data_IF_313094481034
#
_entry.id   IF_313094481034
#
_cell.length_a   1.000
_cell.length_b   1.000
_cell.length_c   1.000
_cell.angle_alpha   90.00
_cell.angle_beta   90.00
_cell.angle_gamma   90.00
#
_symmetry.space_group_name_H-M   'P 1'
#
loop_
_entity.id
_entity.type
_entity.pdbx_description
1 polymer ?
#
# COMPACT_ATOMS: atom_id res chain seq x y z
N UNK A 1 51.33 62.84 66.71
CA UNK A 1 50.24 61.81 67.45
C UNK A 1 49.66 61.11 66.22
N UNK A 2 49.31 59.74 66.13
CA UNK A 2 50.07 58.04 66.70
C UNK A 2 49.96 57.56 65.63
N UNK A 3 51.25 56.47 65.78
CA UNK A 3 51.72 55.32 66.31
C UNK A 3 50.76 54.01 66.57
N UNK A 4 51.21 52.86 66.01
CA UNK A 4 51.26 51.64 65.67
C UNK A 4 49.64 51.01 65.55
N UNK A 5 50.29 50.11 64.47
CA UNK A 5 49.29 48.78 64.49
C UNK A 5 49.66 47.79 63.87
N UNK A 6 50.70 46.61 64.94
CA UNK A 6 50.48 45.72 65.13
C UNK A 6 50.64 44.64 63.96
N UNK A 7 51.35 44.07 63.45
CA UNK A 7 51.14 42.87 62.90
C UNK A 7 50.68 41.20 63.75
N UNK A 8 49.71 41.53 63.65
CA UNK A 8 49.35 39.49 64.29
C UNK A 8 49.40 38.48 63.24
N UNK A 9 50.69 37.62 63.82
CA UNK A 9 50.95 36.29 62.95
C UNK A 9 49.56 35.23 62.67
N UNK A 10 49.75 34.69 61.47
CA UNK A 10 48.96 33.99 61.08
C UNK A 10 49.01 32.83 61.99
N UNK A 11 48.11 31.67 62.29
CA UNK A 11 47.61 30.53 62.61
C UNK A 11 46.83 29.71 61.81
N UNK A 12 47.56 29.08 60.61
CA UNK A 12 46.73 28.22 59.69
C UNK A 12 46.93 26.95 60.57
N UNK A 13 45.66 26.80 60.86
CA UNK A 13 44.67 25.44 60.93
C UNK A 13 45.48 24.18 60.34
N UNK A 14 45.94 22.89 60.52
CA UNK A 14 46.21 22.46 59.20
C UNK A 14 44.94 21.67 59.00
N UNK A 15 44.60 21.44 57.79
CA UNK A 15 43.59 20.84 56.96
C UNK A 15 43.72 19.93 56.97
N UNK A 16 42.83 18.55 57.80
CA UNK A 16 43.59 17.10 57.46
C UNK A 16 42.70 16.74 56.14
N UNK A 17 43.27 16.80 54.61
CA UNK A 17 43.33 16.08 53.70
C UNK A 17 42.58 14.86 53.43
N UNK A 18 41.09 14.67 54.05
CA UNK A 18 40.09 13.61 53.45
C UNK A 18 41.22 12.87 52.10
N UNK A 19 41.56 11.38 52.41
CA UNK A 19 41.52 10.69 52.03
C UNK A 19 41.31 10.71 49.93
N UNK A 20 41.63 11.34 49.22
CA UNK A 20 41.00 11.41 47.92
C UNK A 20 40.25 9.85 47.74
N UNK A 21 39.35 9.69 47.00
CA UNK A 21 38.92 8.41 46.80
C UNK A 21 39.87 7.88 45.87
N UNK A 22 41.01 6.85 45.95
CA UNK A 22 41.11 6.00 45.05
C UNK A 22 40.28 5.85 43.71
N UNK A 23 40.50 6.40 42.94
CA UNK A 23 40.20 6.04 41.53
C UNK A 23 40.80 5.08 40.93
N UNK A 24 39.95 3.62 41.16
CA UNK A 24 40.10 2.50 40.66
C UNK A 24 40.94 2.54 39.35
N UNK A 25 41.27 2.91 39.34
CA UNK A 25 42.06 2.80 37.81
C UNK A 25 41.97 1.04 37.27
N UNK A 26 40.87 0.69 37.21
CA UNK A 26 40.43 -0.06 36.33
C UNK A 26 41.22 -0.45 34.79
N UNK A 27 42.56 -1.17 34.87
CA UNK A 27 43.34 -1.62 33.94
C UNK A 27 42.17 -1.67 32.70
N UNK A 28 43.55 -0.90 31.28
CA UNK A 28 42.95 -0.92 30.64
C UNK A 28 43.09 -2.82 30.30
N UNK A 29 41.91 -3.85 30.51
CA UNK A 29 42.09 -5.32 30.38
C UNK A 29 41.85 -5.26 28.74
N UNK A 30 42.84 -5.23 27.82
CA UNK A 30 42.51 -5.80 26.36
C UNK A 30 41.36 -6.46 25.79
N UNK A 31 41.31 -6.08 24.99
CA UNK A 31 40.19 -7.16 24.13
C UNK A 31 40.19 -8.60 24.29
N UNK A 32 39.51 -9.26 25.10
CA UNK A 32 39.62 -10.77 25.12
C UNK A 32 39.01 -11.35 24.12
N UNK A 33 39.48 -12.12 23.75
CA UNK A 33 39.30 -12.76 21.81
C UNK A 33 38.00 -13.37 22.20
N UNK A 34 37.47 -13.87 23.63
CA UNK A 34 35.95 -14.31 24.08
C UNK A 34 35.36 -13.22 23.72
N UNK A 35 35.44 -12.00 24.30
CA UNK A 35 34.27 -10.80 24.84
C UNK A 35 33.89 -10.28 23.09
N UNK A 36 35.25 -10.04 22.43
CA UNK A 36 34.88 -10.10 20.49
C UNK A 36 34.22 -10.90 19.98
N UNK A 37 34.19 -12.41 19.89
CA UNK A 37 32.97 -13.29 19.42
C UNK A 37 32.02 -12.70 19.99
N UNK A 38 31.54 -12.97 21.59
CA UNK A 38 30.32 -12.55 22.12
C UNK A 38 29.93 -11.41 21.00
N UNK A 39 30.46 -10.32 21.15
CA UNK A 39 30.34 -9.13 20.64
C UNK A 39 29.87 -9.03 19.38
N UNK A 40 30.28 -10.21 18.59
CA UNK A 40 30.20 -10.18 16.94
C UNK A 40 28.89 -11.37 17.12
N UNK A 41 28.55 -12.27 17.74
CA UNK A 41 27.48 -12.66 18.00
C UNK A 41 26.45 -12.42 18.06
N UNK A 42 26.22 -11.16 19.53
CA UNK A 42 25.33 -10.06 19.85
C UNK A 42 24.94 -9.18 18.46
N UNK A 43 25.82 -8.47 18.51
CA UNK A 43 26.03 -7.92 17.05
C UNK A 43 24.83 -8.20 15.64
N UNK A 44 25.32 -9.88 15.29
CA UNK A 44 24.40 -10.30 14.78
C UNK A 44 23.25 -11.09 14.48
N UNK A 45 23.09 -11.22 16.16
CA UNK A 45 21.49 -11.59 16.37
C UNK A 45 20.70 -10.30 16.24
N UNK A 46 20.99 -9.04 16.41
CA UNK A 46 20.55 -7.65 16.50
C UNK A 46 19.89 -7.77 14.85
N UNK A 47 21.43 -7.37 14.45
CA UNK A 47 21.47 -6.66 12.72
C UNK A 47 20.73 -7.53 11.58
N UNK A 48 20.64 -8.45 12.07
CA UNK A 48 19.51 -9.54 10.91
C UNK A 48 18.12 -9.60 10.55
N UNK A 49 17.74 -9.58 11.75
CA UNK A 49 16.28 -9.23 12.38
C UNK A 49 15.36 -7.52 11.82
N UNK A 50 16.74 -6.63 11.76
CA UNK A 50 16.45 -5.15 11.46
C UNK A 50 16.32 -5.51 9.83
N UNK A 51 18.07 -5.61 9.14
CA UNK A 51 17.56 -6.35 7.67
C UNK A 51 16.13 -6.82 7.13
N UNK A 52 15.92 -7.90 7.78
CA UNK A 52 14.72 -8.49 7.47
C UNK A 52 13.42 -7.59 7.48
N UNK A 53 13.24 -6.80 8.59
CA UNK A 53 12.06 -5.99 8.56
C UNK A 53 12.19 -4.44 8.02
N UNK A 54 13.46 -4.81 7.67
CA UNK A 54 13.59 -3.08 6.38
C UNK A 54 13.01 -3.58 5.14
N UNK A 55 13.30 -4.86 4.83
CA UNK A 55 13.26 -5.35 3.32
C UNK A 55 11.74 -5.81 3.91
N UNK A 56 11.42 -6.24 4.15
CA UNK A 56 9.34 -6.62 4.31
C UNK A 56 8.71 -4.99 4.23
N UNK A 57 9.23 -3.80 5.15
CA UNK A 57 8.58 -3.05 5.04
C UNK A 57 8.59 -2.09 3.58
N UNK A 58 9.94 -2.22 2.78
CA UNK A 58 10.11 -1.88 1.78
C UNK A 58 8.96 -2.41 0.45
N UNK A 59 8.73 -3.55 0.68
CA UNK A 59 7.89 -4.52 -0.50
C UNK A 59 6.42 -3.75 0.06
N UNK A 60 6.07 -4.02 1.48
CA UNK A 60 5.14 -3.62 1.55
C UNK A 60 4.20 -2.16 1.48
N UNK A 61 5.46 -1.46 1.09
CA UNK A 61 5.19 0.13 0.83
C UNK A 61 5.26 0.30 -0.49
N UNK A 62 5.69 -0.89 -1.36
CA UNK A 62 5.76 -0.57 -2.60
C UNK A 62 4.37 -1.13 -3.32
N UNK A 63 3.73 -2.33 -2.66
CA UNK A 63 2.74 -3.19 -2.73
C UNK A 63 1.19 -1.90 -2.38
N UNK A 64 1.51 -1.08 -1.55
CA UNK A 64 0.45 -0.51 -0.73
C UNK A 64 0.18 0.75 -1.92
N UNK A 65 1.32 1.29 -2.58
CA UNK A 65 1.49 1.93 -3.83
C UNK A 65 0.98 1.41 -4.66
N UNK A 66 1.27 0.34 -5.43
CA UNK A 66 0.71 -0.21 -6.42
C UNK A 66 -0.91 -0.54 -6.27
N UNK A 67 -1.86 -1.04 -5.03
CA UNK A 67 -2.91 -1.02 -4.83
C UNK A 67 -3.39 0.23 -5.16
N UNK A 68 -2.91 1.67 -4.59
CA UNK A 68 -3.71 2.79 -4.59
C UNK A 68 -3.25 3.35 -6.29
N UNK A 69 -3.00 3.17 -6.64
CA UNK A 69 -2.35 3.62 -8.18
C UNK A 69 -3.46 2.24 -8.83
N UNK A 70 -3.55 1.07 -8.58
CA UNK A 70 -5.12 0.37 -9.13
C UNK A 70 -6.16 1.03 -8.97
N UNK A 71 -6.35 1.17 -8.03
CA UNK A 71 -7.94 1.95 -7.16
C UNK A 71 -8.20 2.68 -7.87
N UNK A 72 -7.25 3.82 -8.07
CA UNK A 72 -7.48 5.05 -8.81
C UNK A 72 -7.45 4.44 -10.60
N UNK A 73 -7.11 3.69 -10.88
CA UNK A 73 -7.45 3.52 -12.62
C UNK A 73 -8.64 2.26 -12.68
N UNK A 74 -8.74 1.90 -11.63
CA UNK A 74 -10.14 1.20 -11.73
C UNK A 74 -11.55 2.18 -11.47
N UNK A 75 -11.24 2.83 -10.94
CA UNK A 75 -12.64 3.94 -11.05
C UNK A 75 -12.09 4.78 -11.86
N UNK A 76 -11.03 5.25 -12.29
CA UNK A 76 -11.16 6.01 -13.69
C UNK A 76 -11.71 5.19 -14.98
N UNK A 77 -11.47 4.00 -14.70
CA UNK A 77 -11.71 3.36 -15.92
C UNK A 77 -13.32 3.19 -15.99
N UNK A 78 -13.92 2.57 -14.41
CA UNK A 78 -15.04 2.62 -14.22
C UNK A 78 -16.28 4.30 -15.17
N UNK A 79 -15.66 5.19 -14.43
CA UNK A 79 -16.11 6.58 -14.53
C UNK A 79 -16.15 6.49 -16.58
N UNK A 80 -15.00 6.27 -16.86
CA UNK A 80 -15.18 6.52 -18.74
C UNK A 80 -16.48 5.33 -19.31
N UNK A 81 -16.48 4.19 -18.35
CA UNK A 81 -17.14 3.15 -19.45
C UNK A 81 -18.52 4.13 -19.01
N UNK A 82 -19.07 4.10 -17.50
CA UNK A 82 -20.15 4.62 -16.90
C UNK A 82 -20.50 6.66 -18.07
N UNK A 83 -19.75 7.47 -18.47
CA UNK A 83 -20.52 8.20 -18.96
C UNK A 83 -19.99 7.65 -20.61
N UNK A 84 -19.59 6.55 -21.03
CA UNK A 84 -19.81 6.24 -22.63
C UNK A 84 -21.32 5.93 -22.89
N UNK A 85 -21.53 6.18 -24.30
CA UNK A 85 -23.01 5.59 -24.53
C UNK A 85 -23.17 3.77 -24.69
N UNK A 86 -24.19 3.42 -24.61
CA UNK A 86 -24.88 2.23 -24.47
C UNK A 86 -23.47 1.87 -25.85
N UNK A 87 -22.93 0.48 -25.58
CA UNK A 87 -22.04 -0.65 -26.51
C UNK A 87 -22.14 -1.59 -25.96
N UNK A 88 -22.26 -2.59 -27.43
CA UNK A 88 -21.38 -3.91 -26.90
C UNK A 88 -20.09 -4.21 -26.48
N UNK A 89 -19.46 -3.14 -26.87
CA UNK A 89 -18.11 -3.17 -26.47
C UNK A 89 -17.63 -2.09 -25.31
N UNK A 90 -17.10 -2.54 -24.27
CA UNK A 90 -16.57 -1.20 -23.55
C UNK A 90 -15.26 -0.98 -23.48
N UNK A 91 -14.43 -2.28 -23.89
CA UNK A 91 -13.11 -2.64 -23.72
C UNK A 91 -11.70 -1.37 -23.82
N UNK A 92 -12.70 -0.55 -25.26
CA UNK A 92 -12.11 0.54 -25.41
C UNK A 92 -11.94 1.68 -24.62
N UNK A 93 -13.07 1.95 -23.66
CA UNK A 93 -13.17 2.86 -22.92
C UNK A 93 -12.65 2.87 -21.67
N UNK A 94 -12.59 1.01 -21.03
CA UNK A 94 -11.40 0.74 -19.81
C UNK A 94 -10.00 0.59 -20.45
N UNK A 95 -9.87 0.26 -21.43
CA UNK A 95 -8.31 0.57 -21.61
C UNK A 95 -7.59 1.86 -22.20
N UNK A 96 -8.35 2.93 -22.04
CA UNK A 96 -7.99 4.51 -22.54
C UNK A 96 -8.07 4.53 -20.69
N UNK A 97 -8.47 4.72 -20.19
CA UNK A 97 -8.25 4.73 -18.51
C UNK A 97 -6.29 4.66 -18.45
N UNK A 98 -6.01 3.73 -18.75
CA UNK A 98 -4.37 2.63 -17.92
C UNK A 98 -3.26 3.06 -19.17
N UNK A 99 -4.16 3.53 -20.26
CA UNK A 99 -2.81 4.32 -21.16
C UNK A 99 -2.66 5.30 -21.10
N UNK A 100 -4.37 6.37 -20.63
CA UNK A 100 -3.79 7.52 -20.15
C UNK A 100 -1.89 7.95 -18.99
N UNK A 101 -2.25 6.69 -18.03
CA UNK A 101 -0.69 6.73 -17.35
C UNK A 101 -0.02 5.89 -17.64
N UNK A 102 0.19 5.84 -18.99
CA UNK A 102 1.37 5.29 -19.94
C UNK A 102 1.37 3.63 -19.24
N UNK A 103 0.26 3.00 -19.01
CA UNK A 103 0.59 1.81 -18.57
C UNK A 103 0.34 0.90 -19.95
N UNK A 104 0.03 -0.46 -20.08
CA UNK A 104 -0.02 -1.76 -21.34
C UNK A 104 -1.25 -1.22 -21.22
N UNK A 105 -2.03 -1.33 -22.49
CA UNK A 105 -3.42 -1.82 -22.48
C UNK A 105 -3.85 -3.38 -22.20
N UNK A 106 -2.58 -4.64 -21.94
CA UNK A 106 -2.98 -5.81 -22.00
C UNK A 106 -3.31 -6.36 -20.16
N UNK A 107 -2.96 -5.24 -19.71
CA UNK A 107 -3.30 -4.80 -17.83
C UNK A 107 -4.56 -5.08 -17.66
N UNK A 108 -5.55 -4.58 -18.50
CA UNK A 108 -7.19 -4.51 -18.63
C UNK A 108 -7.99 -5.88 -19.70
N UNK A 109 -8.22 -6.42 -18.58
CA UNK A 109 -9.37 -7.14 -19.08
C UNK A 109 -11.01 -6.63 -18.83
N UNK A 110 -11.96 -6.83 -20.00
CA UNK A 110 -13.08 -6.58 -19.26
C UNK A 110 -13.81 -7.89 -20.10
N UNK A 111 -14.92 -8.30 -18.90
CA UNK A 111 -15.99 -9.28 -19.50
C UNK A 111 -17.55 -8.45 -19.48
N UNK A 112 -18.15 -8.67 -19.98
CA UNK A 112 -19.18 -8.22 -20.66
C UNK A 112 -20.49 -8.94 -20.41
N UNK A 113 -21.74 -8.44 -19.84
CA UNK A 113 -23.07 -9.70 -19.63
C UNK A 113 -24.14 -8.27 -19.67
N UNK A 114 -25.18 -9.05 -20.72
CA UNK A 114 -26.37 -8.27 -20.55
C UNK A 114 -27.62 -9.35 -19.66
N UNK A 115 -28.21 -8.23 -19.41
CA UNK A 115 -29.77 -8.84 -18.07
C UNK A 115 -30.41 -9.52 -19.24
N UNK A 116 -30.87 -11.05 -19.29
CA UNK A 116 -31.95 -11.51 -19.87
C UNK A 116 -33.62 -11.62 -18.59
N UNK A 117 -34.28 -10.91 -19.11
CA UNK A 117 -35.25 -11.10 -18.02
C UNK A 117 -35.83 -12.91 -17.86
N UNK A 118 -36.21 -13.39 -17.34
CA UNK A 118 -37.08 -14.50 -16.84
C UNK A 118 -38.32 -14.59 -18.02
N UNK A 119 -38.39 -15.48 -18.98
CA UNK A 119 -39.97 -15.11 -19.82
C UNK A 119 -40.32 -16.66 -19.34
N UNK A 120 -41.83 -16.82 -19.71
CA UNK A 120 -43.05 -17.67 -19.60
C UNK A 120 -42.36 -18.46 -20.51
N UNK A 121 -43.42 -19.85 -20.62
CA UNK A 121 -42.84 -20.72 -22.00
C UNK A 121 -43.95 -20.19 -23.09
N UNK A 122 -44.29 -18.78 -22.88
CA UNK A 122 -45.32 -18.29 -23.91
C UNK A 122 -44.30 -16.86 -24.83
N UNK A 123 -42.98 -17.02 -23.72
CA UNK A 123 -42.02 -15.52 -24.31
C UNK A 123 -42.80 -14.09 -23.80
N UNK A 124 -43.56 -14.17 -22.29
CA UNK A 124 -43.75 -13.23 -21.74
C UNK A 124 -42.98 -13.25 -20.72
N UNK A 125 -42.85 -11.90 -20.28
CA UNK A 125 -41.48 -11.77 -19.35
C UNK A 125 -42.64 -12.12 -17.91
N UNK A 126 -42.19 -12.42 -16.97
CA UNK A 126 -42.71 -13.33 -15.80
C UNK A 126 -41.68 -12.74 -14.44
N UNK A 127 -42.30 -11.64 -13.84
CA UNK A 127 -41.99 -11.05 -12.93
C UNK A 127 -41.88 -11.29 -11.53
N UNK A 128 -42.73 -12.93 -11.48
CA UNK A 128 -42.33 -13.99 -10.60
C UNK A 128 -41.07 -14.64 -10.51
N UNK A 129 -40.40 -14.55 -11.45
CA UNK A 129 -38.89 -15.27 -11.41
C UNK A 129 -37.58 -13.92 -11.32
N UNK A 130 -36.56 -14.93 -10.96
CA UNK A 130 -35.47 -13.49 -11.54
C UNK A 130 -34.79 -13.83 -12.67
N UNK A 131 -34.38 -12.48 -13.46
CA UNK A 131 -33.65 -12.98 -14.75
C UNK A 131 -32.56 -13.66 -14.56
N UNK A 132 -31.80 -13.50 -15.75
CA UNK A 132 -30.20 -13.75 -15.41
C UNK A 132 -29.16 -13.00 -16.21
N UNK A 133 -28.07 -13.18 -16.07
CA UNK A 133 -26.63 -12.35 -16.75
C UNK A 133 -26.65 -13.41 -17.82
N UNK A 134 -26.36 -12.88 -18.82
CA UNK A 134 -25.62 -13.73 -20.11
C UNK A 134 -24.30 -12.85 -20.16
N UNK A 135 -23.13 -13.57 -19.74
CA UNK A 135 -21.93 -13.35 -19.78
C UNK A 135 -21.06 -13.87 -21.26
N UNK A 136 -21.02 -12.91 -21.47
CA UNK A 136 -20.05 -13.36 -23.51
C UNK A 136 -19.11 -12.40 -24.24
N UNK A 137 -18.15 -12.20 -24.97
CA UNK A 137 -17.56 -11.50 -25.27
C UNK A 137 -18.17 -9.88 -25.27
N UNK A 138 -19.43 -9.96 -25.79
CA UNK A 138 -20.38 -8.16 -26.04
C UNK A 138 -21.41 -8.13 -24.97
N UNK A 139 -21.89 -7.47 -24.75
CA UNK A 139 -22.70 -6.93 -23.63
C UNK A 139 -24.02 -6.56 -24.51
N UNK A 140 -24.33 -7.19 -25.27
CA UNK A 140 -25.22 -7.13 -25.76
C UNK A 140 -26.19 -8.67 -26.21
N UNK A 141 -27.49 -8.75 -26.32
CA UNK A 141 -28.24 -9.91 -26.83
C UNK A 141 -28.19 -9.88 -28.48
N UNK A 142 -28.55 -8.96 -28.74
CA UNK A 142 -27.90 -8.47 -30.27
C UNK A 142 -26.96 -7.90 -30.35
N UNK A 143 -26.39 -7.75 -31.87
CA UNK A 143 -25.25 -7.34 -32.41
C UNK A 143 -25.59 -5.72 -32.46
N UNK A 144 -26.21 -4.65 -31.94
CA UNK A 144 -26.52 -3.68 -31.51
C UNK A 144 -27.33 -3.43 -30.04
N UNK A 145 -26.96 -2.30 -29.30
CA UNK A 145 -27.64 -1.88 -28.11
C UNK A 145 -28.42 -1.75 -27.88
N UNK A 146 -29.79 -2.57 -27.55
CA UNK A 146 -31.33 -2.17 -27.34
C UNK A 146 -31.41 -1.01 -25.93
N UNK A 147 -32.42 0.13 -26.39
CA UNK A 147 -32.43 0.94 -25.38
C UNK A 147 -33.01 0.92 -24.20
N UNK A 148 -33.85 0.15 -23.85
CA UNK A 148 -34.21 -0.76 -22.76
C UNK A 148 -33.28 -1.72 -22.37
N UNK A 149 -32.55 -2.45 -23.13
CA UNK A 149 -31.16 -3.55 -22.37
C UNK A 149 -30.49 -3.01 -21.21
N UNK A 150 -30.33 -3.58 -20.16
CA UNK A 150 -29.16 -3.76 -18.75
C UNK A 150 -28.25 -3.93 -18.91
N UNK A 151 -27.15 -3.40 -19.46
CA UNK A 151 -25.36 -4.19 -19.76
C UNK A 151 -24.91 -3.89 -18.35
N UNK A 152 -24.09 -5.02 -18.48
CA UNK A 152 -22.46 -4.63 -17.48
C UNK A 152 -21.30 -5.26 -17.93
N UNK A 153 -20.54 -4.45 -17.60
CA UNK A 153 -19.10 -4.30 -17.88
C UNK A 153 -18.23 -4.47 -16.52
N UNK A 154 -17.53 -5.62 -16.32
CA UNK A 154 -16.44 -6.17 -15.38
C UNK A 154 -15.36 -5.94 -16.10
N UNK A 155 -14.57 -4.58 -14.75
CA UNK A 155 -13.13 -4.20 -15.77
C UNK A 155 -12.71 -4.76 -14.42
N UNK A 156 -11.26 -5.66 -14.77
CA UNK A 156 -10.17 -5.95 -14.16
C UNK A 156 -8.80 -5.41 -14.41
N UNK A 157 -8.20 -4.70 -13.49
CA UNK A 157 -6.92 -3.92 -13.89
C UNK A 157 -5.51 -4.73 -13.16
N UNK A 158 -4.92 -5.10 -13.37
CA UNK A 158 -3.53 -5.22 -12.99
C UNK A 158 -2.78 -4.53 -13.17
N UNK A 159 -2.00 -4.21 -11.43
CA UNK A 159 -1.08 -3.49 -11.55
C UNK A 159 0.57 -3.71 -12.96
N UNK A 160 1.22 -2.89 -13.24
CA UNK A 160 2.55 -3.30 -14.05
C UNK A 160 3.66 -4.01 -13.32
N UNK A 161 3.33 -4.00 -12.15
CA UNK A 161 4.47 -5.37 -11.46
C UNK A 161 3.83 -6.40 -11.33
N UNK A 162 2.41 -6.57 -11.52
CA UNK A 162 1.93 -7.98 -11.32
C UNK A 162 1.54 -8.52 -10.27
N UNK A 163 1.64 -7.66 -9.21
CA UNK A 163 1.26 -7.85 -7.62
C UNK A 163 0.01 -8.06 -7.05
N UNK A 164 -0.75 -6.73 -7.97
CA UNK A 164 -2.11 -6.54 -7.49
C UNK A 164 -3.03 -6.37 -8.61
N UNK A 165 -4.26 -6.79 -8.53
CA UNK A 165 -5.38 -6.79 -9.23
C UNK A 165 -6.29 -6.52 -8.48
N UNK A 166 -7.71 -5.74 -9.55
CA UNK A 166 -8.37 -5.10 -8.47
C UNK A 166 -9.53 -5.15 -10.00
N UNK A 167 -11.06 -5.38 -9.27
CA UNK A 167 -12.38 -5.62 -10.31
C UNK A 167 -13.07 -4.77 -9.91
N UNK A 168 -13.97 -4.01 -10.44
CA UNK A 168 -14.93 -3.43 -10.37
C UNK A 168 -15.74 -3.80 -11.33
N UNK A 169 -17.39 -3.43 -11.23
CA UNK A 169 -18.22 -3.71 -12.34
C UNK A 169 -19.15 -2.90 -12.07
N UNK A 170 -19.70 -2.30 -13.60
CA UNK A 170 -20.17 -1.04 -14.14
C UNK A 170 -22.07 -1.20 -14.68
N UNK A 171 -23.03 -0.87 -13.84
CA UNK A 171 -24.10 -1.22 -14.57
C UNK A 171 -24.42 0.13 -15.42
N UNK A 172 -24.71 -1.05 -17.11
CA UNK A 172 -25.40 0.44 -17.68
C UNK A 172 -26.96 0.30 -17.99
N UNK A 173 -27.92 1.08 -17.51
CA UNK A 173 -29.51 0.88 -17.82
C UNK A 173 -29.71 2.61 -18.36
N UNK A 174 -30.84 2.13 -18.85
CA UNK A 174 -31.81 3.61 -19.17
C UNK A 174 -33.09 3.26 -17.98
N UNK A 175 -32.66 4.68 -17.24
CA UNK A 175 -34.17 4.27 -17.13
C UNK A 175 -34.57 6.02 -16.28
#
# INVERSE_FOLDING_TARGET
MESSVGRRQCARTPTQELPRPVEQSRGDDGFSLIEVVIAIALMSILIVPIMVAVITAIEASSRSRSAAQVETMVVNAADRVNRAPKSCDYSVYARAAVVSQGWSSDLVAVDHAYYQPHSDGDGQVDLGQPGSWVWGPDACELDEPSELEVQIARITITSPDRTVTRTIEVVKSDV
#
